data_IF_891957697923
#
_entry.id   IF_891957697923
#
_cell.length_a   1.000
_cell.length_b   1.000
_cell.length_c   1.000
_cell.angle_alpha   90.00
_cell.angle_beta   90.00
_cell.angle_gamma   90.00
#
_symmetry.space_group_name_H-M   'P 1'
#
loop_
_entity.id
_entity.type
_entity.pdbx_description
1 polymer ?
#
# COMPACT_ATOMS: atom_id res chain seq x y z
N UNK A 1 9.54 21.28 -33.89
CA UNK A 1 9.38 20.09 -34.02
C UNK A 1 9.12 19.58 -32.52
N UNK A 2 7.71 19.28 -32.40
CA UNK A 2 6.91 18.61 -31.04
C UNK A 2 6.76 16.88 -31.34
N UNK A 3 7.88 16.14 -30.93
CA UNK A 3 7.73 14.53 -31.55
C UNK A 3 5.83 14.48 -30.47
N UNK A 4 4.84 13.74 -31.39
CA UNK A 4 4.37 13.30 -30.87
C UNK A 4 4.57 11.77 -30.53
N UNK A 5 4.31 11.58 -29.32
CA UNK A 5 4.99 10.04 -28.60
C UNK A 5 3.39 9.31 -29.32
N UNK A 6 3.45 8.00 -29.50
CA UNK A 6 2.82 7.01 -29.78
C UNK A 6 1.74 6.39 -29.43
N UNK A 7 0.60 6.28 -29.72
CA UNK A 7 -0.37 6.27 -28.38
C UNK A 7 -0.01 4.87 -27.76
N UNK A 8 0.27 4.40 -26.55
CA UNK A 8 0.97 3.95 -25.49
C UNK A 8 2.28 3.91 -24.93
N UNK A 9 2.61 4.86 -25.20
CA UNK A 9 4.21 5.53 -24.77
C UNK A 9 4.01 7.24 -24.30
N UNK A 10 3.65 7.00 -22.99
CA UNK A 10 3.43 8.06 -22.18
C UNK A 10 2.84 8.22 -20.50
N UNK A 11 2.74 9.07 -19.69
CA UNK A 11 2.62 9.38 -18.34
C UNK A 11 1.17 8.73 -18.39
N UNK A 12 0.54 7.70 -16.99
CA UNK A 12 -0.16 7.47 -17.41
C UNK A 12 -1.91 8.08 -16.57
N UNK A 13 -1.38 8.97 -15.91
CA UNK A 13 -1.94 10.30 -14.91
C UNK A 13 -3.28 9.02 -14.66
N UNK A 14 -3.12 8.60 -13.97
CA UNK A 14 -4.38 7.32 -12.84
C UNK A 14 -4.64 8.10 -12.00
N UNK A 15 -5.77 8.56 -11.60
CA UNK A 15 -6.52 9.33 -10.63
C UNK A 15 -6.17 8.76 -9.23
N UNK A 16 -6.14 9.28 -8.16
CA UNK A 16 -5.32 9.02 -6.92
C UNK A 16 -6.82 8.45 -5.88
N UNK A 17 -7.63 9.19 -6.20
CA UNK A 17 -9.11 9.11 -5.78
C UNK A 17 -9.03 10.06 -4.17
N UNK A 18 -7.86 10.14 -3.86
CA UNK A 18 -7.93 10.97 -3.19
C UNK A 18 -8.53 12.54 -2.99
N UNK A 19 -9.70 13.04 -2.49
CA UNK A 19 -10.67 13.82 -2.59
C UNK A 19 -10.30 14.99 -1.59
N UNK A 20 -9.53 14.85 -0.23
CA UNK A 20 -9.24 15.66 0.81
C UNK A 20 -7.54 15.95 1.27
N UNK A 21 -6.96 16.86 1.41
CA UNK A 21 -5.62 16.26 1.98
C UNK A 21 -5.76 16.40 3.46
N UNK A 22 -5.74 15.61 3.93
CA UNK A 22 -5.50 15.41 5.75
C UNK A 22 -5.05 16.69 6.52
N UNK A 23 -5.44 17.16 7.65
CA UNK A 23 -5.42 18.31 8.13
C UNK A 23 -5.08 18.56 9.50
N UNK A 24 -4.92 16.98 9.98
CA UNK A 24 -4.27 17.07 11.43
C UNK A 24 -5.13 16.79 12.70
N UNK A 25 -6.57 16.85 12.44
CA UNK A 25 -7.52 16.84 13.06
C UNK A 25 -8.29 15.23 13.33
N UNK A 26 -7.25 14.47 12.22
CA UNK A 26 -7.87 12.56 12.12
C UNK A 26 -7.69 12.09 13.39
N UNK A 27 -8.83 11.08 13.44
CA UNK A 27 -8.53 10.40 15.03
C UNK A 27 -8.79 9.11 14.49
N UNK A 28 -8.21 8.05 15.59
CA UNK A 28 -8.71 6.70 15.58
C UNK A 28 -7.61 5.66 15.25
N UNK A 29 -8.25 4.32 14.93
CA UNK A 29 -7.64 3.27 15.01
C UNK A 29 -7.33 2.91 13.69
N UNK A 30 -6.32 2.91 12.62
CA UNK A 30 -6.23 2.21 11.23
C UNK A 30 -5.07 1.36 11.06
N UNK A 31 -5.49 0.20 10.02
CA UNK A 31 -4.93 -0.53 9.77
C UNK A 31 -4.11 -0.09 8.36
N UNK A 32 -2.55 -0.01 8.28
CA UNK A 32 -2.18 0.10 6.90
C UNK A 32 -1.14 -1.30 6.48
N UNK A 33 -1.51 -2.13 5.53
CA UNK A 33 -1.03 -2.89 4.77
C UNK A 33 -0.29 -2.76 3.81
N UNK A 34 1.07 -3.13 3.85
CA UNK A 34 2.19 -2.74 2.61
C UNK A 34 2.90 -4.22 1.63
N UNK A 35 2.11 -4.49 0.67
CA UNK A 35 2.51 -5.98 0.24
C UNK A 35 3.75 -5.43 -0.55
N UNK A 36 5.12 -5.64 -0.13
CA UNK A 36 6.20 -5.66 -1.19
C UNK A 36 6.55 -7.09 -1.79
N UNK A 37 7.44 -6.96 -2.70
CA UNK A 37 8.18 -8.29 -3.32
C UNK A 37 8.53 -9.35 -2.51
N UNK A 38 9.15 -9.17 -1.33
CA UNK A 38 9.52 -10.27 -0.57
C UNK A 38 8.92 -9.98 0.83
N UNK A 39 8.72 -9.07 1.71
CA UNK A 39 7.96 -8.84 3.11
C UNK A 39 6.56 -8.20 2.59
N UNK A 40 5.95 -8.50 3.55
CA UNK A 40 4.37 -8.01 3.94
C UNK A 40 4.56 -7.69 5.17
N UNK A 41 3.88 -5.93 5.43
CA UNK A 41 4.13 -5.45 6.68
C UNK A 41 3.08 -5.01 7.50
N UNK A 42 2.74 -5.02 8.15
CA UNK A 42 1.08 -4.85 8.85
C UNK A 42 1.54 -3.71 9.99
N UNK A 43 0.63 -2.87 10.02
CA UNK A 43 0.80 -1.66 10.70
C UNK A 43 -0.93 -0.95 11.39
N UNK A 44 -0.80 -0.99 12.83
CA UNK A 44 -1.58 -0.09 13.84
C UNK A 44 -1.27 0.98 13.89
N UNK A 45 -2.19 2.03 13.16
CA UNK A 45 -1.72 3.28 13.09
C UNK A 45 -3.06 3.96 14.29
N UNK A 46 -2.04 4.78 15.14
CA UNK A 46 -3.18 5.69 16.26
C UNK A 46 -3.03 6.94 15.84
N UNK A 47 -4.01 7.53 15.46
CA UNK A 47 -3.93 9.19 15.15
C UNK A 47 -4.95 9.66 16.54
N UNK A 48 -4.37 10.51 16.95
CA UNK A 48 -4.80 11.62 18.05
C UNK A 48 -4.62 12.81 17.52
N UNK A 49 -5.33 12.99 16.40
CA UNK A 49 -4.78 14.75 15.98
C UNK A 49 -3.17 15.30 15.15
N UNK A 50 -2.76 15.45 15.58
CA UNK A 50 -1.51 16.15 15.31
C UNK A 50 -0.26 14.87 15.96
N UNK A 51 -0.60 13.88 16.82
CA UNK A 51 0.04 12.61 17.41
C UNK A 51 -0.20 11.59 16.58
N UNK A 52 0.91 11.07 16.02
CA UNK A 52 0.53 9.31 15.38
C UNK A 52 1.72 8.47 16.58
N UNK A 53 0.80 6.93 17.06
CA UNK A 53 1.59 6.07 16.95
C UNK A 53 1.53 4.94 16.01
N UNK A 54 2.90 3.84 15.85
CA UNK A 54 2.71 2.96 14.98
C UNK A 54 3.17 1.64 15.20
N UNK A 55 2.74 0.85 15.56
CA UNK A 55 3.24 -0.39 15.88
C UNK A 55 3.16 -1.24 14.80
N UNK A 56 4.20 -2.22 14.36
CA UNK A 56 4.01 -3.25 13.52
C UNK A 56 4.79 -4.42 13.53
N UNK A 57 4.14 -5.57 12.74
CA UNK A 57 4.80 -7.19 12.22
C UNK A 57 5.32 -6.97 10.63
N UNK A 58 6.91 -7.75 10.19
CA UNK A 58 7.02 -7.94 8.84
C UNK A 58 6.74 -9.29 9.02
N UNK A 59 6.01 -9.25 8.25
CA UNK A 59 6.32 -11.11 7.47
C UNK A 59 6.90 -10.91 5.99
N UNK A 60 7.98 -12.23 6.07
CA UNK A 60 8.60 -12.95 4.84
C UNK A 60 7.72 -13.36 4.19
N UNK A 61 7.46 -12.87 2.89
CA UNK A 61 6.93 -13.78 1.59
C UNK A 61 7.61 -14.71 0.99
N UNK A 62 7.25 -16.44 1.36
CA UNK A 62 7.69 -17.34 0.74
C UNK A 62 7.96 -17.12 -0.75
N UNK A 63 8.75 -17.91 -1.24
CA UNK A 63 9.23 -17.85 -3.31
C UNK A 63 7.64 -18.63 -3.31
N UNK A 64 6.76 -19.71 -3.24
CA UNK A 64 5.98 -20.01 -3.26
C UNK A 64 4.39 -19.47 -3.45
N UNK A 65 4.58 -18.46 -2.77
CA UNK A 65 3.43 -17.36 -2.70
C UNK A 65 3.90 -16.77 -3.84
N UNK A 66 5.26 -15.77 -3.67
CA UNK A 66 5.60 -14.96 -4.52
C UNK A 66 5.28 -15.19 -6.22
N UNK A 67 5.47 -16.81 -6.48
CA UNK A 67 5.56 -17.67 -7.51
C UNK A 67 4.03 -18.26 -7.99
N UNK A 68 3.34 -17.77 -6.72
CA UNK A 68 1.72 -18.67 -6.48
C UNK A 68 0.60 -17.79 -7.61
N UNK A 69 -0.45 -17.98 -7.27
CA UNK A 69 -1.50 -17.49 -7.83
C UNK A 69 -2.26 -16.24 -7.12
N UNK A 70 -3.29 -15.28 -7.61
CA UNK A 70 -3.50 -14.04 -6.59
C UNK A 70 -4.61 -15.02 -5.69
N UNK A 71 -4.95 -16.25 -5.55
CA UNK A 71 -5.36 -16.66 -4.69
C UNK A 71 -5.04 -17.31 -3.81
N UNK A 72 -3.22 -17.59 -4.14
CA UNK A 72 -1.96 -17.88 -2.87
C UNK A 72 -1.86 -16.70 -2.09
N UNK A 73 -1.73 -15.52 -2.72
CA UNK A 73 -1.43 -14.62 -1.94
C UNK A 73 -3.06 -13.74 -1.32
N UNK A 74 -3.91 -14.40 -1.37
CA UNK A 74 -4.87 -13.43 -0.57
C UNK A 74 -5.57 -14.55 0.96
N UNK A 75 -4.66 -15.77 0.43
CA UNK A 75 -5.04 -16.77 1.71
C UNK A 75 -3.47 -16.77 2.31
N UNK A 76 -2.64 -16.25 2.14
CA UNK A 76 -1.48 -16.77 3.08
C UNK A 76 -1.68 -15.89 4.56
N UNK A 77 -1.10 -16.39 5.25
CA UNK A 77 -1.41 -16.94 6.96
C UNK A 77 0.14 -15.61 7.14
N UNK A 78 -0.33 -15.27 8.76
CA UNK A 78 0.53 -14.18 8.78
C UNK A 78 0.23 -14.90 10.56
N UNK A 79 1.61 -15.86 10.84
CA UNK A 79 1.81 -16.42 11.93
C UNK A 79 3.45 -15.76 12.16
#
# INVERSE_FOLDING_TARGET
MYSVSAPGVGLKMIPSYVRAIPNGTEVGDFLALDLGGTNFRVLLIRLKGHEAEMSGKIYEIPQSIQRGTGEAVSTFRFE
#
